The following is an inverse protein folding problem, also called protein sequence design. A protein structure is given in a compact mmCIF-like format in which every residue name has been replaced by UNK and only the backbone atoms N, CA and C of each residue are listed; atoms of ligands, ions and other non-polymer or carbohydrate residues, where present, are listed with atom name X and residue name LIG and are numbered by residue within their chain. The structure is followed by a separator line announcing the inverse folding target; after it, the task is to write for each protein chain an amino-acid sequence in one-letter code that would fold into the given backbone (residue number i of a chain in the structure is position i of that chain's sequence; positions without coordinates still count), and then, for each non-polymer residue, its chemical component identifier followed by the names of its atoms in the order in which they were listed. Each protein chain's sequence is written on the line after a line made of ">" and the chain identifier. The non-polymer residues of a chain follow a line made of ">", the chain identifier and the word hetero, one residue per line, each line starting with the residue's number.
data_IF_376065471361
#
_entry.id   IF_376065471361
#
_cell.length_a   1.000
_cell.length_b   1.000
_cell.length_c   1.000
_cell.angle_alpha   90.00
_cell.angle_beta   90.00
_cell.angle_gamma   90.00
#
_symmetry.space_group_name_H-M   'P 1'
#
loop_
_entity.id
_entity.type
_entity.pdbx_description
1 polymer ?
#
# COMPACT_ATOMS: atom_id res chain seq x y z
N UNK A 1 -7.02 -7.42 -13.65
CA UNK A 1 -6.46 -7.12 -14.77
C UNK A 1 -6.07 -5.38 -14.25
N UNK A 2 -4.76 -4.97 -14.51
CA UNK A 2 -3.94 -3.55 -14.74
C UNK A 2 -5.15 -2.56 -15.13
N UNK A 3 -4.99 -1.59 -14.28
CA UNK A 3 -6.03 -0.12 -14.88
C UNK A 3 -5.09 0.78 -15.24
N UNK A 4 -5.17 1.43 -16.47
CA UNK A 4 -4.35 2.61 -16.51
C UNK A 4 -5.06 3.83 -16.90
N UNK A 5 -4.73 5.04 -16.13
CA UNK A 5 -4.77 6.40 -16.90
C UNK A 5 -3.84 7.36 -16.76
N UNK A 6 -4.15 8.99 -16.63
CA UNK A 6 -3.51 9.60 -16.25
C UNK A 6 -3.36 10.62 -14.87
N UNK A 7 -2.02 10.62 -14.41
CA UNK A 7 -2.05 11.52 -12.89
C UNK A 7 -2.37 12.91 -13.38
N UNK A 8 -3.15 13.29 -12.76
CA UNK A 8 -3.95 14.51 -12.48
C UNK A 8 -3.15 15.90 -12.43
N UNK A 9 -2.19 15.64 -12.22
CA UNK A 9 -0.58 16.33 -11.81
C UNK A 9 0.30 16.81 -12.83
N UNK A 10 0.67 16.10 -13.48
CA UNK A 10 1.42 15.98 -14.68
C UNK A 10 1.24 14.90 -16.13
N UNK A 11 0.01 14.48 -16.20
CA UNK A 11 -0.54 14.30 -17.64
C UNK A 11 0.01 12.66 -17.65
N UNK A 12 1.11 12.49 -16.53
CA UNK A 12 2.16 11.07 -17.23
C UNK A 12 1.26 9.59 -16.30
N UNK A 13 1.34 8.66 -17.43
CA UNK A 13 0.59 7.58 -17.47
C UNK A 13 1.21 7.33 -15.83
N UNK A 14 -0.20 6.31 -15.29
CA UNK A 14 -0.09 5.69 -14.07
C UNK A 14 -0.49 4.51 -14.18
N UNK A 15 -0.79 3.48 -13.86
CA UNK A 15 -0.99 1.95 -13.47
C UNK A 15 -1.53 1.85 -12.08
N UNK A 16 -2.14 0.88 -11.95
CA UNK A 16 -3.11 0.47 -10.85
C UNK A 16 -2.86 -1.06 -11.34
N UNK A 17 -1.85 -1.12 -10.77
CA UNK A 17 -1.66 -3.05 -11.17
C UNK A 17 -3.02 -3.75 -10.46
N UNK A 18 -3.42 -4.16 -9.69
CA UNK A 18 -4.39 -4.60 -8.93
C UNK A 18 -6.15 -3.90 -9.61
N UNK A 19 -6.52 -3.97 -10.05
CA UNK A 19 -7.75 -3.64 -10.17
C UNK A 19 -8.73 -3.13 -9.17
N UNK A 20 -8.69 -3.60 -7.95
CA UNK A 20 -8.80 -3.01 -6.83
C UNK A 20 -8.39 -2.41 -5.55
N UNK A 21 -7.17 -1.67 -6.05
CA UNK A 21 -6.60 -0.87 -5.08
C UNK A 21 -6.94 0.93 -5.56
N UNK A 22 -7.18 1.45 -4.27
CA UNK A 22 -7.68 2.34 -4.03
C UNK A 22 -6.57 3.59 -4.86
N UNK A 23 -5.15 3.57 -4.60
CA UNK A 23 -4.51 4.83 -5.03
C UNK A 23 -3.44 3.78 -5.34
N UNK A 24 -2.45 4.46 -6.36
CA UNK A 24 -0.91 4.39 -6.92
C UNK A 24 0.05 5.92 -6.93
N UNK A 25 1.24 5.24 -6.58
CA UNK A 25 1.85 6.54 -6.80
C UNK A 25 2.23 6.66 -8.16
N UNK A 26 2.56 8.23 -8.99
CA UNK A 26 2.96 8.39 -9.75
C UNK A 26 4.42 8.18 -10.28
N UNK A 27 5.09 7.54 -11.01
CA UNK A 27 6.63 7.25 -10.71
C UNK A 27 7.32 8.41 -11.38
N UNK A 28 6.48 9.29 -11.96
CA UNK A 28 6.90 10.79 -12.65
C UNK A 28 7.22 12.14 -11.96
N UNK A 29 6.23 12.19 -11.18
CA UNK A 29 6.12 13.37 -10.42
C UNK A 29 6.22 12.82 -8.98
N UNK A 30 6.03 11.80 -8.32
CA UNK A 30 5.60 11.28 -7.10
C UNK A 30 4.31 11.33 -6.36
N UNK A 31 3.27 11.94 -7.28
CA UNK A 31 2.08 12.15 -6.83
C UNK A 31 1.26 11.18 -6.56
N UNK A 32 0.91 10.79 -5.55
CA UNK A 32 -0.58 10.12 -5.14
C UNK A 32 -1.87 9.71 -5.21
N UNK A 33 -2.25 8.89 -6.34
CA UNK A 33 -3.22 8.95 -7.46
C UNK A 33 -4.50 8.15 -6.89
N UNK A 34 -5.39 8.53 -6.45
CA UNK A 34 -6.27 7.60 -5.80
C UNK A 34 -7.77 7.89 -6.43
N UNK A 35 -8.67 6.98 -6.26
CA UNK A 35 -9.91 6.74 -7.03
C UNK A 35 -11.12 7.29 -5.64
N UNK A 36 -11.77 8.48 -6.04
CA UNK A 36 -12.42 9.00 -5.28
C UNK A 36 -13.96 8.92 -5.72
N UNK A 37 -14.33 9.77 -5.71
CA UNK A 37 -16.13 10.03 -6.03
C UNK A 37 -16.48 9.88 -7.70
N UNK A 38 -15.95 8.94 -8.00
CA UNK A 38 -16.34 8.21 -9.74
C UNK A 38 -15.26 8.68 -10.44
N UNK A 39 -14.19 9.36 -10.23
CA UNK A 39 -12.89 10.32 -10.67
C UNK A 39 -11.47 9.82 -10.18
N UNK A 40 -10.55 10.01 -10.78
CA UNK A 40 -9.08 10.12 -10.23
C UNK A 40 -8.88 11.26 -9.54
N UNK A 41 -8.31 11.48 -8.35
CA UNK A 41 -7.82 12.12 -7.46
C UNK A 41 -6.37 12.60 -7.11
N UNK A 42 -5.84 14.13 -6.83
CA UNK A 42 -4.84 14.11 -6.53
C UNK A 42 -4.79 14.48 -4.99
N UNK A 43 -4.16 13.31 -4.61
CA UNK A 43 -3.99 13.13 -2.79
C UNK A 43 -2.82 13.91 -2.19
N UNK A 44 -1.62 14.60 -3.28
CA UNK A 44 -0.40 15.48 -2.97
C UNK A 44 0.67 14.42 -3.57
N UNK A 45 1.69 15.00 -2.60
CA UNK A 45 2.96 14.38 -3.45
C UNK A 45 3.71 13.40 -2.45
N UNK A 46 4.19 12.11 -2.72
CA UNK A 46 4.67 11.40 -1.57
C UNK A 46 6.19 12.30 -0.93
N UNK A 47 6.02 11.92 0.14
CA UNK A 47 7.30 13.04 1.05
C UNK A 47 8.85 11.54 0.43
N UNK A 48 9.77 11.72 0.34
CA UNK A 48 11.33 11.81 0.27
C UNK A 48 11.52 10.10 1.15
N UNK A 49 11.60 9.03 0.51
CA UNK A 49 11.43 7.93 1.73
C UNK A 49 13.39 7.78 1.90
N UNK A 50 12.92 7.60 3.03
CA UNK A 50 14.47 7.13 3.42
C UNK A 50 15.03 5.56 3.36
N UNK A 51 16.28 5.57 3.04
CA UNK A 51 16.62 3.58 3.21
C UNK A 51 16.43 3.46 4.73
N UNK A 52 16.05 2.10 4.45
CA UNK A 52 15.57 1.24 5.87
C UNK A 52 15.88 -0.28 5.74
N UNK A 53 16.50 -1.04 6.55
CA UNK A 53 17.55 -2.44 6.67
C UNK A 53 16.04 -3.10 6.93
N UNK A 54 14.88 -3.15 6.32
CA UNK A 54 14.03 -4.07 5.96
C UNK A 54 14.16 -4.90 4.61
N UNK A 55 13.77 -5.85 5.08
CA UNK A 55 14.34 -7.17 3.77
C UNK A 55 12.86 -7.23 2.94
N UNK A 56 12.24 -6.64 3.10
CA UNK A 56 11.04 -6.94 2.55
C UNK A 56 10.78 -5.67 1.99
N UNK A 57 10.04 -5.78 0.54
CA UNK A 57 10.04 -4.92 -0.87
C UNK A 57 8.64 -5.00 -1.50
N UNK A 58 8.72 -4.16 -2.65
CA UNK A 58 7.30 -4.01 -3.34
C UNK A 58 8.25 -5.11 -4.46
N UNK A 59 6.91 -6.56 -4.85
CA UNK A 59 6.88 -7.29 -5.41
C UNK A 59 7.17 -8.68 -4.46
N UNK A 60 7.70 -8.81 -3.94
CA UNK A 60 7.87 -9.62 -2.88
C UNK A 60 6.80 -10.99 -2.96
N UNK A 61 7.09 -12.21 -3.33
CA UNK A 61 5.90 -13.17 -3.15
C UNK A 61 6.14 -13.91 -2.08
N UNK A 62 4.74 -14.32 -1.30
CA UNK A 62 5.07 -15.49 -0.09
C UNK A 62 3.80 -16.52 -0.10
N UNK A 63 3.69 -17.40 0.70
CA UNK A 63 2.51 -17.92 0.83
C UNK A 63 2.34 -17.35 2.75
N UNK A 64 0.59 -17.78 2.83
CA UNK A 64 0.16 -17.39 4.06
C UNK A 64 -1.07 -18.39 4.61
N UNK A 65 -0.52 -19.80 4.81
CA UNK A 65 -1.62 -20.86 5.18
C UNK A 65 -1.83 -21.31 4.25
N UNK A 66 -1.28 -21.52 3.06
CA UNK A 66 -1.41 -22.29 1.58
C UNK A 66 -2.03 -20.58 0.56
N UNK A 67 -2.16 -20.02 0.65
CA UNK A 67 -2.64 -19.01 0.23
C UNK A 67 -1.73 -18.08 -0.30
N UNK A 68 -1.52 -17.82 -1.80
CA UNK A 68 -0.18 -17.05 -2.13
C UNK A 68 -0.81 -15.72 -1.87
N UNK A 69 0.09 -14.80 -2.01
CA UNK A 69 0.09 -13.30 -1.82
C UNK A 69 1.49 -12.91 -2.40
N UNK A 70 1.40 -11.27 -2.72
CA UNK A 70 2.08 -10.67 -3.21
C UNK A 70 2.00 -9.09 -2.24
N UNK A 71 3.25 -8.76 -1.99
CA UNK A 71 3.35 -7.03 -1.49
C UNK A 71 3.17 -5.83 -2.93
N UNK A 72 2.26 -5.27 -2.28
CA UNK A 72 2.03 -4.67 -3.37
C UNK A 72 1.79 -3.07 -2.92
N UNK A 73 2.39 -2.24 -1.50
CA UNK A 73 1.85 -1.34 -1.19
C UNK A 73 3.28 -0.78 -0.13
N UNK A 74 3.57 0.14 -0.21
CA UNK A 74 4.78 0.04 1.06
C UNK A 74 3.96 1.90 1.65
N UNK A 75 4.03 2.50 3.05
CA UNK A 75 3.92 3.36 3.69
C UNK A 75 5.19 3.43 4.53
N UNK A 76 5.88 4.31 4.40
CA UNK A 76 7.08 4.85 5.36
C UNK A 76 6.47 5.83 6.39
N UNK A 77 6.51 5.20 7.52
CA UNK A 77 5.94 6.00 8.70
C UNK A 77 7.60 6.76 9.52
N UNK A 78 7.01 7.93 9.79
CA UNK A 78 8.25 8.82 11.31
C UNK A 78 7.61 8.91 11.84
N UNK A 79 8.13 8.95 13.55
CA UNK A 79 7.68 9.44 14.69
C UNK A 79 8.57 10.48 15.28
N UNK A 80 7.69 11.55 15.60
CA UNK A 80 8.56 12.72 16.02
C UNK A 80 9.88 12.59 16.63
N UNK A 81 9.93 11.44 17.52
CA UNK A 81 11.01 11.20 18.26
C UNK A 81 12.26 10.66 17.19
N UNK A 82 11.91 10.12 16.25
CA UNK A 82 13.15 9.96 14.64
C UNK A 82 13.09 8.51 14.23
N UNK A 83 11.81 7.65 14.92
CA UNK A 83 11.60 6.58 13.93
C UNK A 83 11.65 6.66 12.99
N UNK A 84 12.17 5.64 11.96
CA UNK A 84 11.46 5.40 10.88
C UNK A 84 11.13 3.78 10.96
N UNK A 85 9.91 3.57 10.03
CA UNK A 85 9.63 2.08 10.05
C UNK A 85 8.50 2.00 8.35
N UNK A 86 8.73 1.04 7.88
CA UNK A 86 8.16 0.51 6.56
C UNK A 86 6.78 -0.21 7.30
N UNK A 87 5.46 -0.44 6.44
CA UNK A 87 4.60 -1.06 6.66
C UNK A 87 4.07 -1.27 5.42
N UNK A 88 3.29 -2.33 5.03
CA UNK A 88 3.49 -3.22 3.65
C UNK A 88 2.02 -3.71 3.15
N UNK A 89 1.32 -3.73 2.08
CA UNK A 89 0.10 -3.83 1.62
C UNK A 89 0.54 -4.98 1.02
N UNK A 90 -0.21 -6.12 1.47
CA UNK A 90 -0.01 -7.34 0.26
C UNK A 90 -1.77 -7.88 -0.13
N UNK A 91 -1.16 -8.17 -1.24
CA UNK A 91 -2.74 -8.85 -1.95
C UNK A 91 -2.80 -10.32 -1.61
N UNK A 92 -4.07 -10.57 -1.90
CA UNK A 92 -3.71 -11.89 -1.42
C UNK A 92 -5.28 -12.39 -2.74
N UNK A 93 -5.01 -12.97 -3.69
CA UNK A 93 -5.75 -13.80 -4.98
C UNK A 93 -6.46 -12.33 -5.62
N UNK A 94 -4.92 -11.62 -6.17
CA UNK A 94 -5.37 -10.58 -7.08
C UNK A 94 -6.31 -9.22 -6.91
N UNK A 95 -5.98 -9.09 -5.25
CA UNK A 95 -6.26 -7.88 -4.39
C UNK A 95 -8.12 -8.69 -3.82
N UNK A 96 -8.47 -9.41 -4.48
CA UNK A 96 -9.70 -9.69 -3.42
C UNK A 96 -9.58 -9.78 -2.06
N UNK A 97 -8.77 -9.90 -1.43
CA UNK A 97 -8.46 -9.68 -0.16
C UNK A 97 -6.85 -9.24 0.24
N UNK A 98 -6.96 -8.01 1.06
CA UNK A 98 -5.76 -7.43 1.45
C UNK A 98 -5.58 -7.84 2.70
N UNK A 99 -4.23 -7.65 3.00
CA UNK A 99 -3.62 -7.44 4.63
C UNK A 99 -2.19 -6.43 4.56
N UNK A 100 -1.67 -6.42 6.30
CA UNK A 100 -1.19 -5.35 6.17
C UNK A 100 -0.01 -6.42 6.99
N UNK A 101 0.70 -6.04 6.48
CA UNK A 101 2.55 -6.54 6.77
C UNK A 101 3.44 -5.49 7.57
N UNK A 102 3.29 -5.85 8.80
CA UNK A 102 4.17 -4.95 9.92
C UNK A 102 5.30 -5.60 10.03
N UNK A 103 6.21 -5.04 10.36
CA UNK A 103 7.72 -5.19 10.52
C UNK A 103 8.20 -4.89 12.06
N UNK A 104 7.73 -5.62 13.63
CA UNK A 104 8.54 -5.00 14.31
C UNK A 104 9.01 -6.09 15.50
N UNK A 105 10.17 -5.71 16.24
CA UNK A 105 11.08 -6.49 17.08
C UNK A 105 11.80 -7.77 16.84
N UNK A 106 12.18 -7.33 15.05
CA UNK A 106 12.84 -9.18 14.31
C UNK A 106 11.84 -9.75 13.84
N UNK A 107 10.45 -9.77 14.26
CA UNK A 107 9.12 -10.39 13.85
C UNK A 107 8.20 -10.23 12.89
N UNK A 108 7.44 -10.60 11.86
CA UNK A 108 6.85 -9.95 10.91
C UNK A 108 5.23 -10.61 11.28
N UNK A 109 4.10 -9.11 11.32
CA UNK A 109 2.72 -9.72 11.86
C UNK A 109 2.24 -9.16 10.46
N UNK A 110 1.32 -10.03 10.08
CA UNK A 110 0.14 -9.91 9.34
C UNK A 110 -1.02 -10.12 9.53
N UNK A 111 -1.68 -8.66 9.44
CA UNK A 111 -3.09 -8.31 9.90
C UNK A 111 -3.66 -8.32 8.61
N UNK A 112 -5.17 -8.41 9.24
CA UNK A 112 -6.52 -8.49 8.29
C UNK A 112 -7.54 -7.43 8.49
N UNK A 113 -8.42 -7.09 8.08
CA UNK A 113 -9.20 -5.90 7.81
C UNK A 113 -10.28 -6.90 8.93
N UNK A 114 -10.91 -6.52 9.84
CA UNK A 114 -12.37 -7.36 10.30
C UNK A 114 -13.15 -6.43 10.90
N UNK A 115 -14.30 -6.68 10.60
CA UNK A 115 -15.51 -5.45 11.25
C UNK A 115 -15.26 -5.72 12.61
N UNK A 116 -15.60 -4.52 13.11
CA UNK A 116 -15.69 -4.15 14.64
C UNK A 116 -17.30 -4.39 15.16
N UNK A 117 -17.20 -5.64 16.03
CA UNK A 117 -18.46 -5.57 16.97
C UNK A 117 -19.34 -4.31 16.97
N UNK A 118 -20.43 -4.79 16.71
CA UNK A 118 -21.52 -3.56 17.24
C UNK A 118 -21.43 -3.07 18.62
N UNK A 119 -20.82 -3.73 19.25
CA UNK A 119 -20.75 -3.22 20.66
C UNK A 119 -20.00 -2.64 20.97
N UNK A 120 -19.00 -2.06 20.44
CA UNK A 120 -17.26 -1.98 20.79
C UNK A 120 -17.44 -0.34 20.25
N UNK A 121 -17.36 0.50 21.22
CA UNK A 121 -17.24 1.73 21.11
C UNK A 121 -15.69 2.42 21.34
N UNK A 122 -14.88 2.64 19.91
CA UNK A 122 -13.58 3.17 19.92
C UNK A 122 -13.42 4.65 20.64
#
# INVERSE_FOLDING_TARGET
>A
MSFQANCPACAAPVVFDITTSIATVCGSCGTVVGRGDGALENYGKVADLVQTDSPLQLGLRGKYKGVPFEITGRAQLKHSAGGVWDEWYVAFREGKRWGWLAEAQGRLYLTFEKDVPQNVSL
#
